data_IF_940621096304
#
_entry.id   IF_940621096304
#
_cell.length_a   1.000
_cell.length_b   1.000
_cell.length_c   1.000
_cell.angle_alpha   90.00
_cell.angle_beta   90.00
_cell.angle_gamma   90.00
#
_symmetry.space_group_name_H-M   'P 1'
#
loop_
_entity.id
_entity.type
_entity.pdbx_description
1 polymer ?
#
# COMPACT_ATOMS: atom_id res chain seq x y z
N UNK A 1 14.70 0.99 -9.25
CA UNK A 1 14.55 1.59 -8.02
C UNK A 1 14.09 0.15 -6.94
N UNK A 2 13.25 0.05 -7.08
CA UNK A 2 12.10 -1.08 -6.15
C UNK A 2 13.29 -2.44 -5.72
N UNK A 3 14.42 -2.51 -6.08
CA UNK A 3 14.87 -3.48 -6.03
C UNK A 3 15.66 -3.31 -5.14
N UNK A 4 16.79 -1.86 -5.63
CA UNK A 4 17.66 -1.04 -4.81
C UNK A 4 16.87 -0.50 -2.88
N UNK A 5 15.72 -0.19 -3.22
CA UNK A 5 15.23 0.05 -1.79
C UNK A 5 15.16 -1.57 -0.97
N UNK A 6 14.67 -2.58 -1.47
CA UNK A 6 14.43 -3.68 -0.49
C UNK A 6 15.93 -4.31 -0.22
N UNK A 7 16.78 -4.36 -1.14
CA UNK A 7 18.21 -4.61 -1.29
C UNK A 7 19.03 -3.65 0.19
N UNK A 8 18.49 -2.44 0.23
CA UNK A 8 19.37 -1.87 1.82
C UNK A 8 18.12 -1.91 2.97
N UNK A 9 17.29 -2.62 2.86
CA UNK A 9 16.26 -2.95 4.14
C UNK A 9 17.61 -3.24 5.04
N UNK A 10 17.35 -2.87 6.37
CA UNK A 10 18.39 -3.64 7.69
C UNK A 10 17.73 -5.06 8.33
N UNK A 11 18.47 -5.52 7.54
CA UNK A 11 18.38 -7.36 8.18
C UNK A 11 19.28 -8.03 9.35
N UNK A 12 19.12 -8.48 10.34
CA UNK A 12 19.97 -9.28 11.12
C UNK A 12 21.12 -10.28 10.22
N UNK A 13 21.75 -10.90 10.61
CA UNK A 13 22.41 -12.00 10.13
C UNK A 13 22.16 -13.50 10.09
N UNK A 14 21.64 -13.70 10.69
CA UNK A 14 20.62 -15.02 11.03
C UNK A 14 19.93 -15.53 9.53
N UNK A 15 20.72 -16.99 9.44
CA UNK A 15 20.41 -17.42 8.53
C UNK A 15 19.33 -18.52 7.94
N UNK A 16 18.46 -18.89 9.31
CA UNK A 16 17.46 -19.07 9.52
C UNK A 16 16.09 -17.48 9.66
N UNK A 17 14.88 -17.99 8.27
CA UNK A 17 14.38 -17.07 8.22
C UNK A 17 13.08 -17.49 8.82
N UNK A 18 12.69 -16.78 10.21
CA UNK A 18 11.29 -16.89 10.80
C UNK A 18 10.72 -15.57 11.25
N UNK A 19 9.34 -15.58 11.49
CA UNK A 19 8.27 -14.65 11.61
C UNK A 19 8.30 -14.50 12.90
N UNK A 20 9.39 -12.96 13.39
CA UNK A 20 9.68 -12.16 14.88
C UNK A 20 9.32 -11.01 14.60
N UNK A 21 8.17 -10.29 15.02
CA UNK A 21 8.17 -8.66 14.64
C UNK A 21 8.95 -8.43 16.28
N UNK A 22 9.30 -8.95 17.16
CA UNK A 22 9.48 -8.29 18.30
C UNK A 22 11.17 -8.28 18.14
N UNK A 23 11.67 -9.25 17.87
CA UNK A 23 12.91 -9.65 17.92
C UNK A 23 13.97 -9.29 16.91
N UNK A 24 13.40 -9.49 15.25
CA UNK A 24 13.81 -9.34 14.28
C UNK A 24 12.52 -8.58 13.64
N UNK A 25 12.87 -7.14 13.68
CA UNK A 25 11.17 -6.14 13.33
C UNK A 25 11.90 -6.45 11.86
N UNK A 26 13.53 -6.00 10.87
CA UNK A 26 13.63 -5.48 9.55
C UNK A 26 12.95 -7.15 9.14
N UNK A 27 13.50 -8.26 9.64
CA UNK A 27 12.89 -9.38 8.53
C UNK A 27 11.67 -9.75 8.56
N UNK A 28 11.23 -9.66 9.72
CA UNK A 28 9.84 -8.78 9.57
C UNK A 28 8.47 -8.40 9.10
N UNK A 29 9.45 -7.45 8.59
CA UNK A 29 9.33 -6.11 7.46
C UNK A 29 9.26 -6.23 6.44
N UNK A 30 9.91 -7.54 5.98
CA UNK A 30 10.26 -8.02 4.44
C UNK A 30 9.21 -9.39 4.29
N UNK A 31 9.35 -10.36 5.15
CA UNK A 31 8.34 -10.94 5.76
C UNK A 31 7.11 -10.57 4.90
N UNK A 32 6.28 -9.66 5.81
CA UNK A 32 5.09 -9.06 5.43
C UNK A 32 5.26 -8.66 4.50
N UNK A 33 6.09 -7.98 3.96
CA UNK A 33 5.53 -7.54 2.70
C UNK A 33 5.53 -8.34 1.40
N UNK A 34 6.29 -8.98 1.69
CA UNK A 34 6.79 -10.06 0.63
C UNK A 34 4.97 -11.26 0.69
N UNK A 35 4.65 -11.42 1.94
CA UNK A 35 3.18 -12.25 2.00
C UNK A 35 2.20 -11.25 1.53
N UNK A 36 1.99 -10.04 2.04
CA UNK A 36 1.26 -9.26 1.28
C UNK A 36 0.95 -9.34 -0.18
N UNK A 37 2.23 -9.10 -1.43
CA UNK A 37 2.03 -9.51 -2.06
C UNK A 37 1.55 -10.11 -2.88
N UNK A 38 1.85 -12.11 -2.52
CA UNK A 38 2.11 -13.22 -2.27
C UNK A 38 0.63 -13.64 -1.75
N UNK A 39 0.00 -13.29 -1.11
CA UNK A 39 -1.47 -13.54 -0.84
C UNK A 39 -0.77 -14.62 0.28
N UNK A 40 -0.40 -14.73 1.06
CA UNK A 40 0.06 -15.70 1.90
C UNK A 40 0.33 -15.30 3.86
N UNK A 41 0.65 -15.77 4.27
CA UNK A 41 1.14 -15.97 6.05
C UNK A 41 2.76 -15.43 6.04
N UNK A 42 3.09 -14.66 6.27
CA UNK A 42 4.22 -14.12 6.94
C UNK A 42 5.32 -15.36 7.40
N UNK A 43 4.87 -16.31 8.15
CA UNK A 43 5.14 -17.75 8.35
C UNK A 43 5.40 -18.47 7.14
N UNK A 44 4.40 -18.47 6.13
CA UNK A 44 4.62 -19.27 5.22
C UNK A 44 5.48 -19.30 4.34
N UNK A 45 6.07 -17.79 4.37
CA UNK A 45 7.05 -17.10 3.26
C UNK A 45 8.39 -17.59 3.85
N UNK A 46 8.49 -17.07 5.65
CA UNK A 46 9.87 -17.59 6.31
C UNK A 46 9.76 -19.01 5.65
N UNK A 47 8.72 -19.87 5.88
CA UNK A 47 9.00 -21.65 6.00
C UNK A 47 9.79 -21.91 4.58
N UNK A 48 9.01 -21.12 3.35
CA UNK A 48 9.43 -22.01 1.99
C UNK A 48 10.87 -21.42 1.69
N UNK A 49 11.79 -20.24 2.61
CA UNK A 49 12.62 -19.46 2.20
C UNK A 49 13.66 -20.79 2.69
N UNK A 50 13.31 -20.88 4.63
CA UNK A 50 14.19 -21.98 5.13
C UNK A 50 15.10 -21.26 5.75
N UNK A 51 16.51 -21.62 5.73
CA UNK A 51 17.73 -21.28 5.84
C UNK A 51 18.71 -20.92 4.94
N UNK A 52 17.37 -20.21 3.44
CA UNK A 52 18.57 -19.02 2.51
C UNK A 52 18.72 -17.87 3.00
N UNK A 53 18.41 -17.22 4.52
CA UNK A 53 18.91 -16.38 4.93
C UNK A 53 18.63 -15.06 4.26
N UNK A 54 18.80 -13.92 4.51
CA UNK A 54 18.55 -12.84 4.68
C UNK A 54 18.36 -12.35 2.73
N UNK A 55 19.87 -12.87 2.28
CA UNK A 55 19.93 -12.33 0.80
C UNK A 55 18.33 -13.17 0.00
N UNK A 56 18.14 -14.47 0.23
CA UNK A 56 17.09 -14.85 -0.38
C UNK A 56 15.87 -14.51 0.30
N UNK A 57 15.62 -14.31 1.15
CA UNK A 57 14.66 -13.02 1.37
C UNK A 57 14.44 -12.12 1.30
N UNK A 58 15.38 -11.21 0.48
CA UNK A 58 15.38 -9.71 -0.51
C UNK A 58 14.69 -10.25 -1.44
N UNK A 59 15.47 -10.81 -2.02
CA UNK A 59 14.96 -11.81 -3.06
C UNK A 59 13.78 -11.81 -3.58
N UNK A 60 12.68 -12.55 -3.12
CA UNK A 60 11.87 -13.21 -2.92
C UNK A 60 10.78 -12.00 -2.65
N UNK A 61 11.16 -11.20 -2.11
CA UNK A 61 10.42 -9.92 -1.89
C UNK A 61 10.72 -8.90 -2.64
N UNK A 62 11.63 -9.09 -3.42
CA UNK A 62 12.15 -8.13 -5.03
C UNK A 62 11.04 -8.73 -5.89
N UNK A 63 11.26 -9.81 -5.92
CA UNK A 63 10.05 -10.16 -6.99
C UNK A 63 8.84 -10.09 -7.25
N UNK A 64 8.39 -10.71 -5.23
CA UNK A 64 7.01 -10.41 -5.51
C UNK A 64 6.42 -9.06 -5.44
N UNK A 65 7.33 -7.69 -4.94
CA UNK A 65 6.62 -6.48 -5.17
C UNK A 65 6.53 -6.05 -6.22
N UNK A 66 7.62 -6.46 -7.46
CA UNK A 66 7.48 -6.32 -8.98
C UNK A 66 6.44 -6.68 -9.52
N UNK A 67 6.59 -8.45 -9.14
CA UNK A 67 4.69 -8.95 -9.98
C UNK A 67 4.17 -8.33 -9.83
N UNK A 68 3.28 -8.10 -8.18
CA UNK A 68 2.34 -7.69 -7.81
C UNK A 68 1.97 -6.29 -8.26
N UNK A 69 3.36 -5.07 -8.69
CA UNK A 69 2.77 -3.62 -8.76
C UNK A 69 2.77 -4.02 -10.71
N UNK A 70 3.41 -4.93 -11.05
CA UNK A 70 3.03 -4.60 -12.84
C UNK A 70 2.01 -4.25 -13.22
N UNK A 71 0.93 -4.41 -12.94
CA UNK A 71 -0.66 -4.68 -13.49
C UNK A 71 -0.48 -2.66 -13.22
N UNK A 72 -0.45 -2.81 -11.90
CA UNK A 72 -0.65 -1.27 -11.40
C UNK A 72 0.39 -0.50 -12.38
N UNK A 73 1.30 -0.82 -12.66
CA UNK A 73 2.35 0.22 -13.28
C UNK A 73 1.63 0.77 -14.67
N UNK A 74 1.02 -0.81 -15.46
CA UNK A 74 0.51 -0.52 -16.75
C UNK A 74 -0.48 -0.12 -16.95
N UNK A 75 -1.41 -0.25 -16.08
CA UNK A 75 -2.41 0.79 -15.78
C UNK A 75 -2.74 2.18 -15.51
N UNK A 76 -1.31 2.52 -14.37
CA UNK A 76 -1.27 3.72 -14.24
C UNK A 76 -0.59 4.46 -15.25
N UNK A 77 0.01 4.05 -16.28
CA UNK A 77 0.69 4.43 -17.15
C UNK A 77 -0.47 4.92 -18.49
N UNK A 78 -1.64 4.35 -18.48
CA UNK A 78 -2.54 4.19 -19.43
C UNK A 78 -3.56 5.56 -18.89
N UNK A 79 -3.54 5.56 -17.73
CA UNK A 79 -4.05 6.76 -17.53
C UNK A 79 -4.07 7.98 -18.10
N UNK A 80 -4.57 8.87 -19.04
CA UNK A 80 -4.25 10.32 -19.42
C UNK A 80 -4.77 11.80 -18.11
N UNK A 81 -4.16 13.17 -18.06
CA UNK A 81 -4.40 13.62 -17.59
C UNK A 81 -6.08 14.29 -17.62
N UNK A 82 -6.60 13.76 -18.74
CA UNK A 82 -8.05 14.23 -18.84
C UNK A 82 -9.18 12.92 -18.48
N UNK A 83 -8.81 11.73 -18.47
CA UNK A 83 -9.09 10.77 -17.71
C UNK A 83 -9.39 11.22 -16.16
N UNK A 84 -8.19 11.70 -15.48
CA UNK A 84 -7.82 12.03 -14.01
C UNK A 84 -9.28 12.93 -13.97
N UNK A 85 -8.73 14.23 -14.82
CA UNK A 85 -9.70 15.51 -14.40
C UNK A 85 -11.28 15.16 -14.89
N UNK A 86 -11.47 14.08 -15.50
CA UNK A 86 -12.78 13.60 -16.05
C UNK A 86 -13.84 12.68 -14.54
N UNK A 87 -12.40 12.19 -13.95
CA UNK A 87 -12.90 11.45 -12.41
C UNK A 87 -12.92 12.51 -11.14
N UNK A 88 -11.85 13.28 -11.45
CA UNK A 88 -12.05 14.51 -10.27
C UNK A 88 -12.90 15.58 -10.33
N UNK A 89 -13.69 15.54 -11.39
CA UNK A 89 -15.12 16.08 -11.22
C UNK A 89 -16.08 15.79 -11.12
N UNK A 90 -15.89 14.25 -11.37
CA UNK A 90 -17.47 13.61 -11.34
C UNK A 90 -16.73 12.87 -9.72
N UNK A 91 -15.81 12.87 -9.20
CA UNK A 91 -15.84 12.93 -7.36
C UNK A 91 -16.43 14.53 -6.62
N UNK A 92 -15.88 15.91 -7.37
CA UNK A 92 -16.00 16.89 -6.53
C UNK A 92 -17.51 17.28 -6.75
N UNK A 93 -18.41 16.82 -7.95
CA UNK A 93 -19.85 16.84 -8.17
C UNK A 93 -20.43 16.21 -6.91
N UNK A 94 -20.41 15.07 -6.76
CA UNK A 94 -21.04 14.14 -5.19
C UNK A 94 -20.55 14.47 -4.48
N UNK A 95 -18.92 14.83 -3.72
CA UNK A 95 -18.66 15.62 -2.48
C UNK A 95 -19.53 16.92 -2.26
N UNK A 96 -19.44 17.99 -3.24
CA UNK A 96 -20.38 18.70 -2.95
C UNK A 96 -21.87 18.82 -2.34
N UNK A 97 -22.45 17.83 -3.22
CA UNK A 97 -23.46 17.79 -2.94
C UNK A 97 -23.84 17.30 -1.60
N UNK A 98 -23.26 16.44 -1.09
CA UNK A 98 -23.15 15.71 0.42
C UNK A 98 -22.62 16.89 1.47
N UNK A 99 -21.39 17.97 1.24
CA UNK A 99 -21.14 19.08 1.34
C UNK A 99 -22.31 20.45 1.77
N UNK A 100 -22.89 20.39 0.54
CA UNK A 100 -24.05 21.13 0.60
C UNK A 100 -25.35 21.12 1.84
N UNK A 101 -25.88 19.77 1.62
CA UNK A 101 -26.49 19.30 2.83
C UNK A 101 -25.99 19.71 4.42
N UNK A 102 -24.94 19.07 4.47
CA UNK A 102 -24.22 19.26 6.10
C UNK A 102 -23.84 20.61 6.21
N UNK A 103 -23.52 21.79 5.33
CA UNK A 103 -23.83 22.95 5.26
C UNK A 103 -24.88 23.54 5.67
N UNK A 104 -25.67 23.00 4.86
CA UNK A 104 -26.97 23.94 5.43
C UNK A 104 -27.73 23.76 6.85
N UNK A 105 -27.52 22.32 6.81
CA UNK A 105 -27.84 22.15 8.24
C UNK A 105 -26.93 22.94 9.52
N UNK A 106 -25.76 23.14 9.18
CA UNK A 106 -24.90 23.79 10.35
C UNK A 106 -25.05 25.39 9.85
N UNK A 107 -26.03 25.40 8.48
CA UNK A 107 -26.55 27.42 8.57
C UNK A 107 -27.46 27.14 9.63
N UNK A 108 -28.89 26.41 9.53
CA UNK A 108 -29.71 26.36 10.22
C UNK A 108 -29.78 26.55 11.34
N UNK A 109 -28.80 25.59 12.27
CA UNK A 109 -28.06 25.52 13.59
C UNK A 109 -27.82 26.93 13.77
N UNK A 110 -27.03 27.64 13.40
CA UNK A 110 -26.20 28.70 13.42
C UNK A 110 -27.38 29.86 13.58
N UNK A 111 -28.32 29.99 12.76
CA UNK A 111 -29.31 31.00 12.78
C UNK A 111 -28.90 31.61 11.58
N UNK A 112 -28.14 30.93 10.90
CA UNK A 112 -27.69 31.91 9.03
C UNK A 112 -28.42 31.09 7.90
N UNK A 113 -29.83 30.65 7.98
CA UNK A 113 -30.55 30.61 7.28
C UNK A 113 -31.27 31.76 6.53
N UNK A 114 -30.41 32.57 5.87
CA UNK A 114 -31.00 33.66 4.45
C UNK A 114 -32.06 33.27 4.08
N UNK A 115 -33.33 33.10 4.36
CA UNK A 115 -34.75 32.48 3.72
C UNK A 115 -35.18 33.86 3.04
N UNK A 116 -35.59 34.08 1.62
CA UNK A 116 -36.06 35.25 1.19
C UNK A 116 -38.02 34.31 2.03
#
# INVERSE_FOLDING_TARGET
ETALAIRRARTDSERRIAYDPVRRPGVAGLLTTAATCLGLAPEDVAARIGTGGAAELKRVTTTAVNDFLRAHRERRARITPDDAATAIRAGNGRAREIAAETLDEVRAAMGMSYGF
#
